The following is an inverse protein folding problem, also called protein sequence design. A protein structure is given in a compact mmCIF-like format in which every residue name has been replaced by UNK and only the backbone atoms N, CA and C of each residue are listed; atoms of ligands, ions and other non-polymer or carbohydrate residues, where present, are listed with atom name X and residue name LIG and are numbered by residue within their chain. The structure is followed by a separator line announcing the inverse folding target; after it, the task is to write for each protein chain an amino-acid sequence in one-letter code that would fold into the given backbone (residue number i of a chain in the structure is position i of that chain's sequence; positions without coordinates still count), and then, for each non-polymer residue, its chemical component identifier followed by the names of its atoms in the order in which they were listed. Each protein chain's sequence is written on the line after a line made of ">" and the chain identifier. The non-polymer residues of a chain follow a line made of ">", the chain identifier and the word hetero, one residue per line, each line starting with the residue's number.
data_IF_837606058959
#
_entry.id   IF_837606058959
#
_cell.length_a   1.000
_cell.length_b   1.000
_cell.length_c   1.000
_cell.angle_alpha   90.00
_cell.angle_beta   90.00
_cell.angle_gamma   90.00
#
_symmetry.space_group_name_H-M   'P 1'
#
loop_
_entity.id
_entity.type
_entity.pdbx_description
1 polymer ?
#
# COMPACT_ATOMS: atom_id res chain seq x y z
N UNK A 1 10.03 7.05 4.73
CA UNK A 1 10.89 6.70 5.91
C UNK A 1 10.74 4.90 5.80
N UNK A 2 11.40 4.26 5.62
CA UNK A 2 11.44 2.73 5.97
C UNK A 2 11.05 2.74 7.53
N UNK A 3 10.60 2.15 8.04
CA UNK A 3 10.54 1.57 9.54
C UNK A 3 10.92 0.30 10.32
N UNK A 4 11.07 -0.44 9.30
CA UNK A 4 11.42 -1.97 9.75
C UNK A 4 12.83 -2.13 10.02
N UNK A 5 13.20 -2.69 10.93
CA UNK A 5 14.74 -2.73 11.79
C UNK A 5 14.95 -1.94 12.63
N UNK A 6 14.17 -0.81 12.72
CA UNK A 6 14.22 0.24 13.77
C UNK A 6 13.64 -0.16 15.41
N UNK A 7 14.77 -0.35 16.31
CA UNK A 7 13.94 -0.43 17.93
C UNK A 7 12.69 0.24 18.19
N UNK A 8 12.84 1.90 17.65
CA UNK A 8 11.49 2.40 18.32
C UNK A 8 10.23 2.14 17.23
N UNK A 9 10.10 1.89 16.81
CA UNK A 9 9.38 1.56 15.24
C UNK A 9 8.53 -0.06 15.07
N UNK A 10 9.46 -0.59 16.44
CA UNK A 10 9.06 -2.17 16.40
C UNK A 10 7.81 -2.65 16.80
N UNK A 11 6.60 -1.65 17.69
CA UNK A 11 5.45 -2.29 17.51
C UNK A 11 4.61 -1.63 17.12
N UNK A 12 5.20 -0.85 16.01
CA UNK A 12 4.04 -0.34 14.31
C UNK A 12 4.47 -1.38 13.68
N UNK A 13 5.82 -1.94 13.59
CA UNK A 13 6.33 -3.02 12.44
C UNK A 13 5.25 -4.49 12.77
N UNK A 14 5.42 -4.81 13.91
CA UNK A 14 4.40 -5.95 14.18
C UNK A 14 3.19 -5.73 14.03
N UNK A 15 2.22 -4.46 14.34
CA UNK A 15 1.45 -3.92 14.20
C UNK A 15 0.89 -4.02 12.81
N UNK A 16 1.77 -3.74 11.95
CA UNK A 16 1.15 -3.71 10.36
C UNK A 16 1.38 -5.06 9.39
N UNK A 17 2.42 -5.86 10.34
CA UNK A 17 2.76 -7.34 9.87
C UNK A 17 1.58 -8.21 10.18
N UNK A 18 0.85 -7.71 11.52
CA UNK A 18 -0.11 -8.66 11.80
C UNK A 18 -1.81 -8.24 11.40
N UNK A 19 -1.71 -6.96 10.74
CA UNK A 19 -2.69 -6.33 10.09
C UNK A 19 -2.69 -7.28 8.49
N UNK A 20 -1.57 -7.17 8.01
CA UNK A 20 -1.69 -7.65 6.48
C UNK A 20 -1.47 -9.19 6.62
N UNK A 21 -0.83 -10.03 7.67
CA UNK A 21 -1.10 -11.48 7.87
C UNK A 21 -2.47 -11.71 7.78
N UNK A 22 -3.29 -11.32 8.45
CA UNK A 22 -5.06 -11.18 8.44
C UNK A 22 -5.75 -10.58 7.22
N UNK A 23 -5.23 -10.12 6.74
CA UNK A 23 -5.53 -9.41 5.10
C UNK A 23 -5.21 -10.94 3.97
N UNK A 24 -4.55 -10.76 4.12
CA UNK A 24 -3.82 -12.09 3.15
C UNK A 24 -4.08 -13.45 3.46
N UNK A 25 -4.64 -13.91 5.02
CA UNK A 25 -5.82 -14.86 5.07
C UNK A 25 -7.03 -14.87 4.98
N UNK A 26 -7.60 -14.07 4.61
CA UNK A 26 -8.56 -13.61 3.70
C UNK A 26 -8.63 -13.97 2.00
N UNK A 27 -7.66 -13.23 1.35
CA UNK A 27 -7.10 -13.28 -0.03
C UNK A 27 -7.12 -14.81 -0.21
N UNK A 28 -6.49 -15.60 0.61
CA UNK A 28 -5.61 -17.23 0.51
C UNK A 28 -7.10 -17.59 0.53
N UNK A 29 -8.78 -17.56 0.54
CA UNK A 29 -9.36 -18.03 0.89
C UNK A 29 -10.22 -17.99 -0.08
N UNK A 30 -10.40 -16.91 -1.52
CA UNK A 30 -10.66 -16.22 -2.69
C UNK A 30 -9.58 -16.50 -3.61
N UNK A 31 -8.24 -16.59 -3.41
CA UNK A 31 -6.94 -16.83 -4.43
C UNK A 31 -5.97 -18.41 -4.47
N UNK A 32 -6.17 -19.08 -4.75
CA UNK A 32 -5.28 -20.65 -4.37
C UNK A 32 -4.10 -20.27 -4.54
N UNK A 33 -3.42 -19.43 -5.97
CA UNK A 33 -2.60 -18.29 -5.49
C UNK A 33 -1.38 -17.82 -4.72
N UNK A 34 -2.07 -17.57 -3.63
CA UNK A 34 -1.86 -16.72 -2.06
C UNK A 34 -1.06 -17.94 -0.97
N UNK A 35 -1.62 -19.20 -1.49
CA UNK A 35 -1.45 -20.26 -0.14
C UNK A 35 -0.37 -20.63 -0.21
N UNK A 36 0.86 -20.38 -1.10
CA UNK A 36 2.60 -20.37 -0.88
C UNK A 36 2.84 -19.82 -0.35
N UNK A 37 4.30 -19.76 0.11
CA UNK A 37 5.05 -18.81 1.27
C UNK A 37 4.92 -17.81 0.89
N UNK A 38 4.48 -16.64 1.33
CA UNK A 38 5.03 -15.15 1.04
C UNK A 38 5.70 -14.65 2.41
N UNK A 39 6.24 -13.12 2.17
CA UNK A 39 6.69 -11.98 3.16
C UNK A 39 6.60 -11.01 2.43
N UNK A 40 6.76 -9.73 3.41
CA UNK A 40 6.88 -8.41 3.08
C UNK A 40 8.40 -8.39 2.83
N UNK A 41 8.37 -7.00 2.30
CA UNK A 41 9.75 -6.06 2.38
C UNK A 41 9.94 -5.52 3.28
N UNK A 42 9.63 -5.11 4.63
CA UNK A 42 9.20 -4.17 5.20
C UNK A 42 8.68 -2.76 5.11
N UNK A 43 8.15 -2.10 6.07
CA UNK A 43 7.07 -0.72 5.61
C UNK A 43 7.69 0.39 5.73
N UNK A 44 7.18 1.40 4.77
CA UNK A 44 7.29 2.17 4.26
C UNK A 44 6.28 3.62 4.64
N UNK A 45 6.88 4.63 6.06
CA UNK A 45 5.81 5.71 6.09
C UNK A 45 6.20 6.80 5.22
N UNK A 46 4.97 7.26 4.45
CA UNK A 46 5.19 8.14 3.53
C UNK A 46 3.98 9.73 4.23
N UNK A 47 4.75 11.08 4.19
CA UNK A 47 3.18 11.58 4.63
C UNK A 47 3.29 12.63 3.18
N UNK A 48 2.25 13.30 2.77
CA UNK A 48 2.15 14.28 1.28
C UNK A 48 1.36 15.31 2.04
N UNK A 49 1.72 16.17 1.86
CA UNK A 49 1.31 17.63 1.72
C UNK A 49 0.49 18.22 0.87
N UNK A 50 -0.10 19.33 0.94
CA UNK A 50 -0.96 19.94 -0.23
C UNK A 50 0.31 20.73 -1.32
N UNK A 51 -0.41 19.97 -2.29
CA UNK A 51 0.42 20.41 -3.65
C UNK A 51 1.27 19.17 -4.08
N UNK A 52 1.52 18.13 -3.19
CA UNK A 52 2.09 16.97 -3.82
C UNK A 52 1.18 15.96 -3.99
N UNK A 53 1.79 15.04 -5.15
CA UNK A 53 1.26 13.92 -5.83
C UNK A 53 2.04 13.03 -5.66
N UNK A 54 1.79 11.85 -6.08
CA UNK A 54 2.42 10.70 -6.94
C UNK A 54 1.66 10.48 -8.67
N UNK A 55 2.78 10.23 -9.71
CA UNK A 55 2.44 10.33 -10.74
C UNK A 55 1.61 9.02 -11.33
N UNK A 56 1.08 8.58 -12.66
CA UNK A 56 0.82 7.20 -12.72
C UNK A 56 2.04 6.50 -12.51
N UNK A 57 1.83 5.09 -12.32
CA UNK A 57 2.90 4.22 -12.26
C UNK A 57 1.82 2.97 -11.94
N UNK A 58 3.52 2.03 -11.97
CA UNK A 58 3.17 0.65 -11.76
C UNK A 58 3.76 -0.05 -10.49
N UNK A 59 3.71 -0.86 -9.66
CA UNK A 59 5.16 -1.11 -8.78
C UNK A 59 5.43 -2.16 -8.90
N UNK A 60 5.22 -3.15 -10.12
CA UNK A 60 5.33 -4.54 -10.42
C UNK A 60 6.90 -3.81 -11.85
N UNK A 61 7.84 -3.82 -12.24
CA UNK A 61 8.91 -4.38 -13.57
C UNK A 61 9.68 -5.07 -13.39
N UNK A 62 10.83 -4.85 -14.44
CA UNK A 62 11.90 -5.70 -14.18
C UNK A 62 12.71 -5.71 -13.53
N UNK A 63 13.39 -6.90 -13.72
CA UNK A 63 14.27 -7.26 -12.68
C UNK A 63 14.24 -7.09 -10.99
N UNK A 64 14.14 -6.43 -10.27
CA UNK A 64 14.33 -6.47 -8.27
C UNK A 64 13.14 -6.26 -7.96
N UNK A 65 12.31 -6.02 -9.08
CA UNK A 65 11.12 -5.58 -8.42
C UNK A 65 9.58 -6.72 -9.20
N UNK A 66 10.44 -7.91 -10.24
CA UNK A 66 9.18 -8.66 -10.47
C UNK A 66 8.57 -9.54 -9.61
N UNK A 67 9.46 -9.61 -8.39
CA UNK A 67 9.21 -10.91 -7.32
C UNK A 67 7.68 -10.07 -6.77
N UNK A 68 7.27 -8.64 -6.81
CA UNK A 68 6.38 -8.25 -6.41
C UNK A 68 5.37 -9.19 -6.59
N UNK A 69 4.32 -9.65 -5.79
CA UNK A 69 2.90 -10.18 -5.78
C UNK A 69 1.70 -9.70 -5.60
N UNK A 70 1.98 -8.42 -4.78
CA UNK A 70 1.08 -7.67 -4.17
C UNK A 70 1.84 -6.11 -3.50
N UNK A 71 1.15 -5.32 -3.72
CA UNK A 71 1.17 -4.02 -3.17
C UNK A 71 0.21 -3.96 -1.53
N UNK A 72 0.17 -3.21 -0.49
CA UNK A 72 -0.21 -3.19 0.64
C UNK A 72 -0.30 -1.36 0.87
N UNK A 73 -1.20 -0.88 0.79
CA UNK A 73 -1.23 0.69 1.27
C UNK A 73 -2.49 0.83 2.61
N UNK A 74 -1.85 1.06 4.11
CA UNK A 74 -2.66 1.68 4.64
C UNK A 74 -2.85 3.28 4.89
N UNK A 75 -3.91 3.88 5.15
CA UNK A 75 -4.36 4.96 5.06
C UNK A 75 -4.27 4.95 6.92
N UNK A 76 -3.13 6.06 7.24
CA UNK A 76 -2.97 6.31 8.70
C UNK A 76 -3.54 7.39 9.50
N UNK A 77 -4.69 7.94 8.55
CA UNK A 77 -5.29 9.04 9.05
C UNK A 77 -6.48 9.39 8.13
N UNK A 78 -7.21 10.11 8.43
CA UNK A 78 -8.67 10.39 7.47
C UNK A 78 -8.35 11.90 6.53
N UNK A 79 -8.70 11.87 5.21
CA UNK A 79 -8.20 12.66 4.27
C UNK A 79 -9.62 13.24 3.98
N UNK A 80 -10.42 14.53 4.41
CA UNK A 80 -11.59 14.57 3.66
C UNK A 80 -11.52 15.06 2.44
N UNK A 81 -10.29 15.61 1.81
CA UNK A 81 -10.27 16.39 0.46
C UNK A 81 -10.30 17.93 0.48
N UNK A 82 -10.30 18.45 -0.47
CA UNK A 82 -10.09 17.78 -2.01
C UNK A 82 -8.89 16.87 -2.30
N UNK A 83 -9.28 15.97 -2.39
CA UNK A 83 -7.63 15.52 -3.42
C UNK A 83 -7.07 14.59 -2.04
N UNK A 84 -6.12 13.60 -2.63
CA UNK A 84 -5.27 13.05 -1.55
C UNK A 84 -5.83 11.13 -2.13
N UNK A 85 -6.72 10.80 -2.93
CA UNK A 85 -7.47 9.72 -2.84
C UNK A 85 -5.79 8.69 -3.79
N UNK A 86 -6.29 7.56 -3.96
CA UNK A 86 -5.65 6.63 -4.24
C UNK A 86 -6.17 6.31 -5.81
N UNK A 87 -5.96 6.65 -6.86
CA UNK A 87 -6.64 6.34 -8.17
C UNK A 87 -6.28 5.39 -8.91
N UNK A 88 -7.43 4.29 -9.53
CA UNK A 88 -6.76 2.96 -10.30
C UNK A 88 -7.76 3.83 -11.56
N UNK A 89 -6.89 3.45 -12.76
CA UNK A 89 -7.29 3.99 -14.17
C UNK A 89 -7.85 2.78 -14.38
N UNK A 90 -7.41 2.03 -14.74
CA UNK A 90 -8.09 0.43 -15.50
C UNK A 90 -9.62 0.47 -14.91
N UNK A 91 -9.69 0.55 -13.26
CA UNK A 91 -10.76 0.18 -13.11
C UNK A 91 -11.72 1.13 -12.61
N UNK A 92 -11.20 2.34 -12.93
CA UNK A 92 -12.03 3.63 -12.94
C UNK A 92 -12.60 4.01 -11.36
N UNK A 93 -11.54 3.63 -10.76
CA UNK A 93 -11.87 4.11 -9.20
C UNK A 93 -11.02 4.49 -8.53
N UNK A 94 -11.58 5.38 -7.59
CA UNK A 94 -10.73 6.70 -6.45
C UNK A 94 -11.03 5.96 -4.91
N UNK A 95 -9.87 6.02 -4.10
CA UNK A 95 -10.10 5.32 -2.79
C UNK A 95 -9.88 6.49 -2.16
N UNK A 96 -10.73 6.74 -1.38
CA UNK A 96 -10.69 7.92 -0.17
C UNK A 96 -9.89 7.22 0.58
N UNK A 97 -8.84 8.10 1.17
CA UNK A 97 -8.19 7.62 2.50
C UNK A 97 -9.48 7.83 3.80
N UNK A 98 -9.11 6.91 4.56
CA UNK A 98 -9.68 6.92 5.84
C UNK A 98 -8.81 6.02 7.05
N UNK A 99 -8.85 6.09 8.10
CA UNK A 99 -7.96 6.05 8.95
C UNK A 99 -7.96 4.62 9.12
N UNK A 100 -7.25 3.56 8.99
CA UNK A 100 -7.23 1.91 9.18
C UNK A 100 -7.95 1.65 7.89
N UNK A 101 -8.26 2.01 6.89
CA UNK A 101 -8.59 1.35 5.25
C UNK A 101 -7.17 0.87 4.86
N UNK A 102 -6.97 -0.39 4.71
CA UNK A 102 -5.90 -1.65 3.99
C UNK A 102 -6.47 -1.79 2.68
N UNK A 103 -5.71 -1.01 1.43
CA UNK A 103 -5.93 -1.60 0.24
C UNK A 103 -4.81 -2.21 -0.20
N UNK A 104 -5.31 -3.97 -1.23
CA UNK A 104 -4.17 -4.58 -1.64
C UNK A 104 -4.88 -4.70 -2.51
N UNK A 105 -3.61 -4.34 -3.96
CA UNK A 105 -3.58 -5.00 -5.28
C UNK A 105 -2.34 -5.30 -5.66
N UNK A 106 -2.94 -6.04 -7.08
CA UNK A 106 -1.55 -6.80 -7.96
C UNK A 106 -0.99 -5.27 -8.36
N UNK A 107 0.48 -5.56 -8.02
CA UNK A 107 1.78 -4.49 -8.70
C UNK A 107 1.45 -4.73 -10.44
N UNK A 108 1.21 -4.96 -11.20
CA UNK A 108 1.42 -4.91 -12.30
C UNK A 108 0.14 -4.26 -13.62
N UNK A 109 0.78 -4.77 -14.57
CA UNK A 109 -0.35 -3.21 -15.39
C UNK A 109 -1.59 -3.03 -15.45
N UNK A 110 -2.37 -4.36 -14.73
CA UNK A 110 -3.28 -3.75 -14.67
C UNK A 110 -4.18 -3.19 -13.60
N UNK A 111 -3.00 -2.64 -12.81
CA UNK A 111 -3.36 -2.13 -11.42
C UNK A 111 -2.46 -0.46 -11.51
N UNK A 112 -2.14 0.47 -13.32
CA UNK A 112 -1.81 1.63 -12.74
C UNK A 112 -2.75 2.33 -12.19
N UNK A 113 -1.67 3.07 -11.45
CA UNK A 113 -2.56 3.57 -10.33
C UNK A 113 -1.55 5.14 -9.64
N UNK A 114 -1.92 5.99 -8.63
CA UNK A 114 -1.56 7.09 -8.78
C UNK A 114 -2.34 8.01 -7.05
N UNK A 115 -1.05 8.42 -6.59
CA UNK A 115 -1.81 9.31 -5.47
C UNK A 115 -2.27 11.01 -5.98
N UNK A 116 -3.56 10.55 -6.20
CA UNK A 116 -4.18 12.30 -6.78
C UNK A 116 -4.15 13.24 -5.91
N UNK A 117 -3.21 14.34 -6.12
CA UNK A 117 -2.70 15.23 -5.66
C UNK A 117 -3.94 16.18 -4.24
N UNK A 118 -2.98 15.99 -3.39
CA UNK A 118 -3.67 16.83 -2.25
C UNK A 118 -4.00 18.13 -2.14
N UNK A 119 -5.10 18.13 -2.31
CA UNK A 119 -5.38 19.95 -2.15
C UNK A 119 -5.39 20.84 -0.59
N UNK A 120 -5.72 20.11 0.24
CA UNK A 120 -5.63 20.25 1.46
C UNK A 120 -5.80 19.11 2.77
N UNK A 121 -5.13 19.87 3.83
CA UNK A 121 -4.71 18.65 4.97
C UNK A 121 -3.41 18.02 4.90
N UNK A 122 -3.11 16.89 5.58
CA UNK A 122 -2.02 16.05 5.34
C UNK A 122 -2.50 14.83 5.36
N UNK A 123 -1.85 13.54 4.32
CA UNK A 123 -2.06 12.36 4.17
C UNK A 123 -0.37 11.76 4.51
N UNK A 124 -0.75 10.09 5.67
CA UNK A 124 -0.22 9.80 6.03
C UNK A 124 -0.70 8.32 5.33
N UNK A 125 0.55 7.38 5.10
CA UNK A 125 0.52 6.00 4.57
C UNK A 125 1.54 5.35 4.98
N UNK A 126 1.16 3.80 5.41
CA UNK A 126 1.53 2.75 5.33
C UNK A 126 2.36 2.50 3.97
N UNK A 127 3.39 1.91 3.17
CA UNK A 127 3.02 1.11 2.08
C UNK A 127 4.13 -0.05 2.07
N UNK A 128 3.76 -1.26 1.73
CA UNK A 128 4.60 -2.50 2.02
C UNK A 128 4.49 -3.25 0.60
N UNK A 129 5.13 -4.34 -0.08
CA UNK A 129 5.07 -5.19 -1.20
C UNK A 129 5.24 -6.62 -0.48
N UNK A 130 4.12 -7.66 -0.98
CA UNK A 130 4.33 -9.03 -0.70
C UNK A 130 5.04 -9.64 -1.31
N UNK A 131 5.82 -10.15 -1.65
CA UNK A 131 7.11 -11.14 -2.38
C UNK A 131 7.20 -12.94 -1.89
N UNK A 132 7.88 -13.39 -2.79
CA UNK A 132 7.89 -14.80 -2.42
C UNK A 132 8.59 -15.20 -1.42
N UNK A 133 8.77 -15.73 -0.70
CA UNK A 133 9.81 -16.50 0.72
C UNK A 133 10.80 -16.77 0.05
#
# INVERSE_FOLDING_TARGET
>A
MVISGKNNWKDIDELLFTSLSKALSSIKKEFEFFNGPFKDVGYAIQRTNPGEYYHWHIDGGSHQFSDRQLVAIWYLNDVNGPGGETEFINQNVKIKPEIGKLILFPPFWTHEHRGVKLQKGVKYIATTWVVFK
#
